data_IF_509804517048
#
_entry.id   IF_509804517048
#
_cell.length_a   1.000
_cell.length_b   1.000
_cell.length_c   1.000
_cell.angle_alpha   90.00
_cell.angle_beta   90.00
_cell.angle_gamma   90.00
#
_symmetry.space_group_name_H-M   'P 1'
#
loop_
_entity.id
_entity.type
_entity.pdbx_description
1 polymer ?
#
# COMPACT_ATOMS: atom_id res chain seq x y z
N UNK A 1 13.02 -9.60 17.28
CA UNK A 1 11.71 -10.21 16.46
C UNK A 1 11.93 -8.62 15.17
N UNK A 2 12.18 -8.44 14.42
CA UNK A 2 11.85 -7.39 13.60
C UNK A 2 10.79 -8.13 13.09
N UNK A 3 9.47 -7.53 13.71
CA UNK A 3 8.28 -7.58 12.93
C UNK A 3 7.94 -7.18 11.92
N UNK A 4 7.22 -7.37 10.36
CA UNK A 4 7.19 -7.01 9.17
C UNK A 4 5.74 -6.57 9.33
N UNK A 5 6.07 -5.19 9.99
CA UNK A 5 4.85 -4.16 10.27
C UNK A 5 3.67 -3.85 9.47
N UNK A 6 4.55 -3.41 8.03
CA UNK A 6 3.64 -2.62 7.82
C UNK A 6 2.06 -2.65 6.54
N UNK A 7 2.52 -3.60 5.88
CA UNK A 7 1.57 -4.47 5.29
C UNK A 7 0.11 -4.71 6.51
N UNK A 8 0.02 -4.93 7.29
CA UNK A 8 -0.63 -5.16 8.14
C UNK A 8 -1.09 -3.63 8.74
N UNK A 9 -0.20 -2.72 9.08
CA UNK A 9 -0.85 -1.37 9.72
C UNK A 9 -1.71 -1.14 8.31
N UNK A 10 -1.00 -0.72 7.16
CA UNK A 10 -1.30 -0.23 5.61
C UNK A 10 -2.35 -0.62 5.56
N UNK A 11 -2.75 -2.03 5.50
CA UNK A 11 -3.90 -2.42 5.27
C UNK A 11 -5.02 -2.03 6.12
N UNK A 12 -4.83 -1.96 7.20
CA UNK A 12 -5.96 -2.20 8.76
C UNK A 12 -6.17 -0.18 8.53
N UNK A 13 -5.44 0.74 8.21
CA UNK A 13 -5.64 2.31 7.94
C UNK A 13 -6.31 2.55 6.54
N UNK A 14 -5.86 1.93 5.91
CA UNK A 14 -6.97 1.64 4.21
C UNK A 14 -8.35 1.44 4.45
N UNK A 15 -8.54 0.26 4.98
CA UNK A 15 -9.76 -0.20 4.83
C UNK A 15 -10.11 0.40 6.23
N UNK A 16 -9.78 0.95 7.07
CA UNK A 16 -10.45 1.97 7.98
C UNK A 16 -10.92 3.41 7.63
N UNK A 17 -10.53 3.50 6.24
CA UNK A 17 -10.21 4.84 5.77
C UNK A 17 -9.71 6.29 6.14
N UNK A 18 -8.46 5.47 7.01
CA UNK A 18 -7.89 6.42 8.23
C UNK A 18 -7.04 7.22 7.54
N UNK A 19 -6.80 8.28 6.28
CA UNK A 19 -6.18 8.65 5.36
C UNK A 19 -5.01 9.66 6.21
N UNK A 20 -4.99 10.07 7.45
CA UNK A 20 -3.84 10.93 8.09
C UNK A 20 -2.78 9.23 8.43
N UNK A 21 -3.31 8.67 9.05
CA UNK A 21 -2.47 7.25 9.79
C UNK A 21 -2.16 6.46 8.65
N UNK A 22 -2.61 6.32 7.39
CA UNK A 22 -2.36 5.61 6.41
C UNK A 22 -0.72 6.68 5.49
N UNK A 23 -1.33 7.78 5.66
CA UNK A 23 0.29 8.67 5.15
C UNK A 23 1.43 8.45 5.84
N UNK A 24 0.92 8.15 7.59
CA UNK A 24 2.04 8.13 7.92
C UNK A 24 2.76 6.32 7.93
N UNK A 25 2.26 5.65 7.34
CA UNK A 25 2.92 4.14 6.87
C UNK A 25 4.12 4.83 5.57
N UNK A 26 3.89 5.90 5.29
CA UNK A 26 4.83 6.24 4.15
C UNK A 26 6.28 7.17 4.91
N UNK A 27 7.39 6.86 4.00
CA UNK A 27 8.42 8.25 4.45
C UNK A 27 8.38 9.67 3.68
N UNK A 28 8.87 10.70 3.88
CA UNK A 28 8.42 11.58 3.74
C UNK A 28 9.33 11.48 1.97
N UNK A 29 10.00 11.01 1.80
CA UNK A 29 10.84 10.46 0.20
C UNK A 29 10.14 9.51 -0.33
N UNK A 30 9.39 8.72 -0.05
CA UNK A 30 9.00 7.90 0.00
C UNK A 30 8.60 7.58 -2.51
N UNK A 31 8.31 6.85 -2.64
CA UNK A 31 8.62 6.65 -3.82
C UNK A 31 6.97 5.58 -4.27
N UNK A 32 5.66 5.93 -4.38
CA UNK A 32 4.66 4.66 -5.44
C UNK A 32 4.18 4.86 -6.48
N UNK A 33 4.65 3.96 -7.24
CA UNK A 33 3.82 3.65 -8.30
C UNK A 33 2.80 2.49 -7.87
N UNK A 34 1.59 3.85 -8.29
CA UNK A 34 0.06 3.18 -7.97
C UNK A 34 -0.29 2.13 -8.98
N UNK A 35 -1.40 1.14 -8.26
CA UNK A 35 -2.09 0.45 -9.37
C UNK A 35 -2.48 1.25 -10.70
N UNK A 36 -3.41 2.39 -10.58
CA UNK A 36 -4.21 3.01 -11.46
C UNK A 36 -3.87 4.33 -11.57
N UNK A 37 -2.20 4.43 -10.90
CA UNK A 37 -1.20 5.56 -12.13
C UNK A 37 -0.30 5.50 -12.79
N UNK A 38 -0.58 6.31 -14.27
CA UNK A 38 0.43 5.92 -14.83
C UNK A 38 2.15 6.36 -14.81
N UNK A 39 2.16 7.69 -13.92
CA UNK A 39 3.43 7.94 -13.54
C UNK A 39 3.99 7.78 -12.33
N UNK A 40 5.00 7.15 -11.60
CA UNK A 40 5.34 7.13 -10.56
C UNK A 40 5.21 9.01 -9.92
N UNK A 41 4.66 8.65 -8.26
CA UNK A 41 4.16 9.49 -7.09
C UNK A 41 5.35 9.45 -6.56
N UNK A 42 6.27 10.51 -6.60
CA UNK A 42 7.28 11.04 -6.08
C UNK A 42 7.32 11.96 -4.53
N UNK A 43 6.34 12.55 -4.00
CA UNK A 43 6.15 13.55 -3.04
C UNK A 43 4.62 13.12 -2.48
N UNK A 44 4.90 13.31 -1.14
CA UNK A 44 3.72 13.38 0.07
C UNK A 44 2.81 13.52 0.02
N UNK A 45 2.35 15.08 -0.95
CA UNK A 45 1.35 15.71 -1.51
C UNK A 45 0.33 14.70 -2.54
N UNK A 46 1.08 14.25 -3.63
CA UNK A 46 0.91 13.31 -4.50
C UNK A 46 0.27 11.96 -3.55
N UNK A 47 0.64 11.60 -2.93
CA UNK A 47 0.57 10.09 -1.86
C UNK A 47 -0.69 10.42 -1.59
N UNK A 48 -0.91 11.52 -1.01
CA UNK A 48 -1.97 11.82 -0.10
C UNK A 48 -3.36 12.17 -0.85
N UNK A 49 -3.21 12.72 -2.28
CA UNK A 49 -4.05 12.71 -2.95
C UNK A 49 -4.65 11.63 -4.04
N UNK A 50 -3.98 10.79 -3.93
CA UNK A 50 -3.98 9.78 -4.51
C UNK A 50 -5.07 8.71 -3.65
N UNK A 51 -4.23 8.60 -2.08
CA UNK A 51 -5.30 7.62 -1.20
C UNK A 51 -6.57 8.70 -1.26
N UNK A 52 -6.67 10.18 -0.97
CA UNK A 52 -7.81 11.30 -0.99
C UNK A 52 -8.73 10.33 -2.26
N UNK A 53 -8.49 9.86 -3.42
CA UNK A 53 -8.94 10.02 -4.79
C UNK A 53 -9.58 8.06 -4.33
N UNK A 54 -8.63 7.21 -4.34
CA UNK A 54 -9.22 5.95 -3.77
C UNK A 54 -10.18 5.58 -2.63
N UNK A 55 -10.27 6.74 -1.56
CA UNK A 55 -10.64 6.38 -0.11
C UNK A 55 -12.52 7.33 -0.24
N UNK A 56 -12.47 8.06 -1.48
CA UNK A 56 -13.58 8.61 -1.68
C UNK A 56 -14.36 7.67 -2.74
N UNK A 57 -14.11 6.08 -2.46
CA UNK A 57 -14.74 5.76 -3.53
C UNK A 57 -16.14 4.96 -2.40
N UNK A 58 -17.27 4.50 -2.80
CA UNK A 58 -17.92 3.61 -2.02
C UNK A 58 -17.43 2.38 -1.48
N UNK A 59 -17.17 1.88 -0.04
CA UNK A 59 -16.87 0.69 -0.09
C UNK A 59 -15.07 0.34 -0.23
N UNK A 60 -14.53 1.92 -0.80
CA UNK A 60 -13.02 1.39 -0.89
C UNK A 60 -12.51 0.52 -0.08
N UNK A 61 -11.76 -0.28 -0.03
CA UNK A 61 -10.66 -1.22 0.67
C UNK A 61 -9.76 -2.17 -0.24
N UNK A 62 -8.88 -3.24 0.80
CA UNK A 62 -7.88 -3.96 0.04
C UNK A 62 -8.25 -5.04 1.08
N UNK A 63 -7.96 -6.21 0.31
CA UNK A 63 -7.98 -7.54 0.86
C UNK A 63 -6.42 -8.58 0.66
N UNK A 64 -5.61 -8.70 1.31
CA UNK A 64 -4.57 -9.39 1.34
C UNK A 64 -4.56 -10.76 1.00
N UNK A 65 -4.14 -11.28 0.03
CA UNK A 65 -4.25 -12.51 0.35
C UNK A 65 -2.96 -13.47 1.11
N UNK A 66 -3.22 -13.81 2.20
CA UNK A 66 -1.99 -13.90 3.38
C UNK A 66 -1.21 -14.60 2.77
N UNK A 67 -1.47 -15.81 2.43
CA UNK A 67 -0.81 -16.95 2.13
C UNK A 67 0.21 -16.31 1.61
N UNK A 68 0.22 -15.82 0.09
CA UNK A 68 0.87 -15.05 -0.83
C UNK A 68 2.06 -14.09 0.04
N UNK A 69 2.31 -13.80 1.18
CA UNK A 69 2.82 -12.63 1.43
C UNK A 69 4.58 -13.58 1.72
N UNK A 70 5.48 -13.05 1.55
CA UNK A 70 6.61 -13.23 1.56
C UNK A 70 7.14 -12.07 2.01
N UNK A 71 8.30 -12.06 3.18
CA UNK A 71 9.16 -11.01 3.59
C UNK A 71 10.56 -11.79 3.36
N UNK A 72 11.13 -10.60 3.39
CA UNK A 72 12.89 -10.62 2.98
C UNK A 72 13.79 -9.30 3.76
N UNK A 73 14.55 -9.88 4.59
CA UNK A 73 15.57 -8.66 5.61
C UNK A 73 16.48 -8.68 4.22
N UNK A 74 16.67 -6.93 4.42
CA UNK A 74 17.46 -6.79 3.23
C UNK A 74 18.87 -5.77 3.93
N UNK A 75 18.65 -5.18 5.19
CA UNK A 75 19.63 -5.08 6.26
C UNK A 75 19.10 -5.26 7.25
N UNK A 76 20.28 -4.61 8.68
CA UNK A 76 19.41 -4.43 9.84
C UNK A 76 18.46 -3.99 10.43
N UNK A 77 18.41 -2.43 9.49
CA UNK A 77 17.55 -1.21 9.61
C UNK A 77 16.47 -1.57 8.00
N UNK A 78 16.63 -2.44 7.34
CA UNK A 78 15.20 -2.65 5.98
C UNK A 78 15.11 -3.81 5.61
N UNK A 79 13.81 -4.50 5.61
CA UNK A 79 13.26 -5.27 4.98
C UNK A 79 12.16 -4.68 3.60
N UNK A 80 12.34 -6.15 2.78
CA UNK A 80 10.81 -6.15 1.87
C UNK A 80 9.83 -6.90 2.10
N UNK A 81 8.39 -6.63 1.73
CA UNK A 81 7.56 -7.06 1.65
C UNK A 81 6.85 -7.04 0.83
N UNK A 82 6.66 -8.55 -0.30
CA UNK A 82 5.97 -8.57 -1.28
C UNK A 82 4.74 -9.74 -1.15
N UNK A 83 3.90 -9.55 -2.13
CA UNK A 83 2.59 -10.25 -2.32
C UNK A 83 1.57 -9.86 -3.09
N UNK A 84 0.41 -10.86 -2.85
CA UNK A 84 -0.82 -10.60 -3.57
C UNK A 84 -1.78 -9.87 -2.54
N UNK A 85 -2.71 -8.92 -3.16
CA UNK A 85 -3.59 -8.30 -2.91
C UNK A 85 -5.19 -8.01 -3.91
N UNK A 86 -6.16 -7.96 -3.07
CA UNK A 86 -6.99 -6.97 -4.33
C UNK A 86 -7.59 -5.59 -3.62
N UNK A 87 -7.71 -4.68 -4.34
CA UNK A 87 -8.49 -3.58 -3.93
C UNK A 87 -10.04 -3.88 -4.62
N UNK A 88 -10.59 -3.06 -3.82
CA UNK A 88 -12.08 -3.33 -3.69
C UNK A 88 -12.82 -1.99 -3.89
N UNK A 89 -13.97 -1.74 -4.68
CA UNK A 89 -14.54 -0.48 -4.22
C UNK A 89 -15.99 -0.73 -4.77
N UNK A 90 -17.65 0.07 -4.82
CA UNK A 90 -18.64 0.20 -5.53
C UNK A 90 -18.35 1.56 -6.66
N UNK A 91 -19.23 1.06 -7.36
CA UNK A 91 -18.97 1.92 -8.96
C UNK A 91 -20.24 2.07 -9.38
N UNK A 92 -21.09 3.48 -9.58
CA UNK A 92 -22.66 2.81 -10.55
C UNK A 92 -23.26 1.99 -9.95
N UNK A 93 -22.84 1.28 -8.59
CA UNK A 93 -23.82 0.46 -7.98
C UNK A 93 -23.22 -1.14 -7.90
N UNK A 94 -22.03 -0.93 -8.81
CA UNK A 94 -21.54 -2.17 -9.12
C UNK A 94 -20.13 -2.79 -7.85
N UNK A 95 -20.00 -3.86 -7.66
CA UNK A 95 -18.32 -4.38 -6.99
C UNK A 95 -17.59 -4.58 -8.17
N UNK A 96 -16.41 -3.26 -7.89
CA UNK A 96 -15.15 -3.80 -8.74
C UNK A 96 -13.85 -4.11 -7.58
N UNK A 97 -13.68 -4.95 -8.32
CA UNK A 97 -12.42 -5.35 -7.73
C UNK A 97 -11.19 -5.62 -8.64
N UNK A 98 -9.91 -5.17 -8.38
CA UNK A 98 -8.85 -4.92 -9.00
C UNK A 98 -7.78 -5.92 -8.29
N UNK A 99 -7.53 -7.41 -8.70
CA UNK A 99 -6.32 -8.15 -8.09
C UNK A 99 -4.96 -7.48 -8.47
N UNK A 100 -3.88 -7.66 -7.66
CA UNK A 100 -2.50 -6.70 -7.85
C UNK A 100 -2.00 -7.63 -7.25
N UNK A 101 -0.50 -7.32 -7.82
CA UNK A 101 0.75 -7.37 -6.61
C UNK A 101 1.50 -6.20 -6.23
N UNK A 102 2.10 -6.38 -5.14
CA UNK A 102 2.50 -5.57 -4.44
C UNK A 102 3.65 -6.14 -3.93
N UNK A 103 4.77 -4.62 -3.76
CA UNK A 103 5.78 -4.65 -2.72
C UNK A 103 6.26 -3.85 -2.43
N UNK A 104 6.57 -3.69 -1.32
CA UNK A 104 7.06 -2.54 0.05
C UNK A 104 8.75 -2.74 0.26
N UNK A 105 9.10 -1.90 0.09
CA UNK A 105 10.96 -1.65 0.74
C UNK A 105 10.21 -0.89 1.75
N UNK A 106 11.04 -1.18 2.99
CA UNK A 106 10.42 -0.30 4.33
C UNK A 106 11.62 -0.30 5.12
N UNK A 107 11.73 0.83 6.06
CA UNK A 107 12.81 1.18 6.93
C UNK A 107 12.55 1.09 7.95
N UNK A 108 13.03 0.79 9.10
CA UNK A 108 13.75 0.32 10.12
C UNK A 108 13.65 1.30 11.12
N UNK A 109 13.38 1.63 11.99
CA UNK A 109 13.81 2.80 12.83
C UNK A 109 12.80 2.86 14.35
N UNK A 110 13.11 4.11 15.29
CA UNK A 110 12.06 3.81 16.12
C UNK A 110 10.49 3.67 15.75
N UNK A 111 9.97 4.11 13.98
CA UNK A 111 8.72 4.05 13.52
C UNK A 111 9.22 3.32 11.93
N UNK A 112 8.90 1.90 11.74
CA UNK A 112 9.24 1.50 10.41
C UNK A 112 8.15 2.20 9.24
N UNK A 113 8.79 2.80 8.27
CA UNK A 113 8.16 3.62 7.30
C UNK A 113 8.90 2.90 5.90
N UNK A 114 7.30 2.93 5.01
CA UNK A 114 7.30 2.58 3.74
C UNK A 114 8.46 3.19 2.88
N UNK A 115 9.25 3.17 2.35
CA UNK A 115 10.94 3.94 1.59
C UNK A 115 9.85 3.52 0.01
N UNK A 116 9.56 2.91 -0.54
CA UNK A 116 8.94 2.33 -1.94
C UNK A 116 8.00 1.21 -1.95
N UNK A 117 6.64 1.77 -2.26
CA UNK A 117 5.64 0.77 -2.97
C UNK A 117 5.57 0.84 -4.38
N UNK A 118 5.77 -0.38 -4.69
CA UNK A 118 5.20 -0.94 -6.51
C UNK A 118 3.90 -1.67 -6.28
N UNK A 119 3.01 -1.22 -6.86
CA UNK A 119 1.83 -1.81 -7.03
C UNK A 119 1.23 -1.89 -8.31
N UNK A 120 0.82 -3.22 -8.90
CA UNK A 120 0.50 -3.23 -10.65
C UNK A 120 -0.86 -4.35 -10.66
N UNK A 121 -1.66 -4.22 -11.38
CA UNK A 121 -2.50 -5.10 -11.78
C UNK A 121 -2.20 -6.59 -12.22
N UNK A 122 -2.70 -7.47 -11.97
CA UNK A 122 -2.00 -8.85 -12.57
C UNK A 122 -2.34 -8.65 -13.71
N UNK A 123 -1.73 -8.81 -14.95
CA UNK A 123 -1.22 -8.94 -16.20
C UNK A 123 -2.41 -10.20 -16.51
N UNK A 124 -2.97 -9.29 -17.70
CA UNK A 124 -3.66 -10.52 -18.58
C UNK A 124 -3.18 -11.73 -19.62
#
# INVERSE_FOLDING_TARGET
MNDYLQPDLWSKELNAGNLEPLLQCYAEDAILFATFQAEPITTPEGIRDYFTGFLAREGAGVRFDSSSIVHHSLSENSYMSTGLYEFFYRENGEDIRHPARFSYVVEIYSVHKIKHHHSSVIPA
#
